data_IF_807452511176
#
_entry.id   IF_807452511176
#
_cell.length_a   1.000
_cell.length_b   1.000
_cell.length_c   1.000
_cell.angle_alpha   90.00
_cell.angle_beta   90.00
_cell.angle_gamma   90.00
#
_symmetry.space_group_name_H-M   'P 1'
#
loop_
_entity.id
_entity.type
_entity.pdbx_description
1 polymer ?
#
# COMPACT_ATOMS: atom_id res chain seq x y z
N UNK A 1 -6.71 -19.49 -17.47
CA UNK A 1 -6.48 -18.06 -17.74
C UNK A 1 -6.94 -17.13 -16.50
N UNK A 2 -6.32 -16.63 -15.93
CA UNK A 2 -6.85 -16.07 -14.64
C UNK A 2 -6.66 -14.95 -14.86
N UNK A 3 -8.45 -14.45 -14.28
CA UNK A 3 -8.80 -12.77 -14.22
C UNK A 3 -8.52 -12.23 -13.28
N UNK A 4 -7.08 -11.54 -13.94
CA UNK A 4 -7.14 -10.33 -13.36
C UNK A 4 -8.21 -8.74 -13.19
N UNK A 5 -8.63 -9.62 -12.52
CA UNK A 5 -9.71 -7.83 -12.45
C UNK A 5 -9.29 -6.66 -13.01
N UNK A 6 -9.36 -5.63 -13.65
CA UNK A 6 -8.82 -4.04 -13.40
C UNK A 6 -8.73 -3.33 -12.44
N UNK A 7 -9.85 -3.62 -11.27
CA UNK A 7 -9.39 -2.93 -9.86
C UNK A 7 -8.63 -3.08 -9.00
N UNK A 8 -7.52 -3.65 -9.45
CA UNK A 8 -5.93 -4.40 -8.90
C UNK A 8 -4.87 -3.06 -9.25
N UNK A 9 -5.01 -2.22 -10.63
CA UNK A 9 -4.33 -1.50 -10.38
C UNK A 9 -3.51 -0.39 -9.79
N UNK A 10 -3.93 0.47 -9.36
CA UNK A 10 -4.00 1.60 -8.36
C UNK A 10 -3.41 1.27 -7.26
N UNK A 11 -3.45 -0.32 -6.57
CA UNK A 11 -3.35 -0.57 -4.98
C UNK A 11 -1.75 -1.13 -5.65
N UNK A 12 -1.88 -1.94 -6.98
CA UNK A 12 -0.26 -2.41 -7.53
C UNK A 12 0.56 -1.32 -7.59
N UNK A 13 0.16 -0.30 -8.03
CA UNK A 13 0.70 0.97 -8.13
C UNK A 13 1.39 1.66 -6.46
N UNK A 14 0.29 1.82 -5.79
CA UNK A 14 0.13 1.64 -4.64
C UNK A 14 1.43 1.49 -3.80
N UNK A 15 1.38 -0.04 -3.90
CA UNK A 15 2.31 -0.82 -2.91
C UNK A 15 3.67 -0.68 -3.44
N UNK A 16 3.96 -0.64 -4.85
CA UNK A 16 5.06 0.19 -5.45
C UNK A 16 5.58 1.04 -5.23
N UNK A 17 5.12 1.99 -4.87
CA UNK A 17 5.71 3.55 -4.42
C UNK A 17 5.58 3.04 -2.97
N UNK A 18 4.54 2.25 -2.25
CA UNK A 18 4.78 2.10 -0.36
C UNK A 18 6.26 1.61 -0.33
N UNK A 19 6.63 0.72 -0.99
CA UNK A 19 7.98 -0.04 -1.11
C UNK A 19 9.34 0.54 -1.03
N UNK A 20 8.89 0.90 -2.49
CA UNK A 20 10.09 2.59 -2.87
C UNK A 20 10.53 3.11 -1.34
N UNK A 21 9.31 4.09 -0.78
CA UNK A 21 9.38 4.71 -0.35
C UNK A 21 9.64 4.26 1.48
N UNK A 22 9.62 3.19 1.64
CA UNK A 22 10.39 2.18 2.77
C UNK A 22 11.13 1.98 2.48
N UNK A 23 11.86 1.62 1.30
CA UNK A 23 13.36 1.19 1.65
C UNK A 23 14.72 2.46 1.22
N UNK A 24 13.65 4.00 0.98
CA UNK A 24 14.27 5.22 1.01
C UNK A 24 14.23 5.37 2.26
N UNK A 25 13.55 5.12 3.22
CA UNK A 25 13.43 6.01 4.79
C UNK A 25 13.08 4.81 5.57
N UNK A 26 13.79 3.54 5.81
CA UNK A 26 13.37 2.60 6.79
C UNK A 26 12.72 3.28 8.13
N UNK A 27 13.16 4.34 8.79
CA UNK A 27 12.61 4.95 10.27
C UNK A 27 11.49 5.50 10.02
N UNK A 28 10.89 5.75 8.72
CA UNK A 28 9.95 6.20 8.49
C UNK A 28 8.17 5.50 8.87
N UNK A 29 7.36 6.18 9.94
CA UNK A 29 6.35 5.20 10.01
C UNK A 29 5.45 4.76 8.65
N UNK A 30 5.31 3.80 8.71
CA UNK A 30 4.99 2.79 7.37
C UNK A 30 3.26 3.48 7.13
N UNK A 31 2.56 3.65 8.32
CA UNK A 31 1.35 4.19 8.20
C UNK A 31 1.16 5.56 7.61
N UNK A 32 2.05 6.22 7.59
CA UNK A 32 2.46 7.51 7.35
C UNK A 32 2.33 7.14 5.50
N UNK A 33 2.97 6.52 5.15
CA UNK A 33 3.40 6.30 3.74
C UNK A 33 2.17 5.81 2.85
N UNK A 34 1.50 4.91 3.89
CA UNK A 34 0.02 3.98 3.06
C UNK A 34 -1.17 5.28 2.83
N UNK A 35 -1.37 5.90 4.18
CA UNK A 35 -2.05 6.95 3.77
C UNK A 35 -1.96 7.82 3.22
N UNK A 36 -0.60 8.25 2.50
CA UNK A 36 0.15 9.28 1.51
C UNK A 36 -0.15 8.07 0.34
N UNK A 37 -0.15 7.30 0.04
CA UNK A 37 -0.65 6.51 -1.09
C UNK A 37 -2.13 5.76 -1.25
N UNK A 38 -2.90 6.43 0.32
CA UNK A 38 -4.36 6.34 -0.12
C UNK A 38 -4.82 7.53 -0.86
N UNK A 39 -4.51 8.34 0.03
CA UNK A 39 -4.76 9.79 -0.68
C UNK A 39 -4.41 9.66 -2.46
N UNK A 40 -3.13 9.58 -2.78
CA UNK A 40 -2.30 9.56 -4.62
C UNK A 40 -3.14 8.97 -5.42
N UNK A 41 -3.64 7.58 -4.57
CA UNK A 41 -3.82 6.87 -5.80
C UNK A 41 -5.62 6.88 -5.74
N UNK A 42 -6.03 7.55 -5.04
CA UNK A 42 -7.89 7.14 -4.68
C UNK A 42 -8.03 5.92 -4.20
N UNK A 43 -7.18 5.26 -3.57
CA UNK A 43 -7.67 4.05 -2.58
C UNK A 43 -8.88 4.15 -1.73
N UNK A 44 -9.45 2.82 -2.29
CA UNK A 44 -11.20 2.89 -0.99
C UNK A 44 -10.46 2.04 0.43
N UNK A 45 -10.93 3.08 1.26
CA UNK A 45 -10.72 2.27 2.95
C UNK A 45 -10.23 0.83 3.03
N UNK A 46 -10.86 -0.05 1.85
CA UNK A 46 -10.79 -1.24 2.26
C UNK A 46 -9.41 -1.62 1.92
N UNK A 47 -9.06 -1.01 0.71
CA UNK A 47 -7.76 -1.14 -0.01
C UNK A 47 -6.23 -0.50 1.06
N UNK A 48 -6.81 0.77 1.91
CA UNK A 48 -5.81 0.75 2.74
C UNK A 48 -5.75 -0.10 3.87
N UNK A 49 -6.86 -0.44 4.40
CA UNK A 49 -7.02 -1.59 5.37
C UNK A 49 -6.25 -2.28 4.61
N UNK A 50 -6.02 -3.06 3.81
CA UNK A 50 -5.14 -4.26 3.71
C UNK A 50 -3.98 -4.40 3.32
N UNK A 51 -3.51 -2.79 2.48
CA UNK A 51 -1.70 -1.97 2.86
C UNK A 51 -1.52 -2.18 3.94
N UNK A 52 -2.42 -1.55 5.23
CA UNK A 52 -2.08 -1.82 6.42
C UNK A 52 -1.98 -2.51 7.19
N UNK A 53 -2.67 -4.04 6.96
CA UNK A 53 -2.39 -5.34 7.34
C UNK A 53 -0.95 -5.59 6.46
N UNK A 54 -0.99 -5.20 4.84
CA UNK A 54 0.15 -6.14 4.52
C UNK A 54 1.77 -5.71 4.86
N UNK A 55 1.76 -4.33 5.59
CA UNK A 55 2.91 -3.77 5.58
C UNK A 55 2.97 -3.74 7.01
N UNK A 56 2.14 -3.44 7.91
CA UNK A 56 2.45 -3.39 9.50
C UNK A 56 2.03 -4.43 10.15
N UNK A 57 1.08 -5.83 9.54
CA UNK A 57 0.87 -7.52 10.04
C UNK A 57 2.41 -8.07 10.23
N UNK A 58 3.94 -7.36 10.77
CA UNK A 58 4.91 -7.70 10.93
C UNK A 58 4.60 -8.03 12.81
N UNK A 59 3.93 -9.06 12.83
CA UNK A 59 3.98 -9.47 14.19
C UNK A 59 5.11 -10.37 14.72
N UNK A 60 5.31 -9.60 15.67
CA UNK A 60 6.26 -10.06 16.97
C UNK A 60 7.59 -10.77 16.23
#
# INVERSE_FOLDING_TARGET
MSTVTPTGEDIRRAVKWISENMEENPDQVRIKIIEQAVFKFDLSPIDAEFLINYFCNKTT
#
